data_IF_313501386584
#
_entry.id   IF_313501386584
#
_cell.length_a   1.000
_cell.length_b   1.000
_cell.length_c   1.000
_cell.angle_alpha   90.00
_cell.angle_beta   90.00
_cell.angle_gamma   90.00
#
_symmetry.space_group_name_H-M   'P 1'
#
loop_
_entity.id
_entity.type
_entity.pdbx_description
1 polymer ?
#
# COMPACT_ATOMS: atom_id res chain seq x y z
N UNK A 1 -8.75 -7.76 -13.11
CA UNK A 1 -8.08 -6.63 -12.10
C UNK A 1 -8.26 -6.34 -11.17
N UNK A 2 -7.26 -6.10 -10.24
CA UNK A 2 -7.59 -6.13 -8.77
C UNK A 2 -6.73 -4.86 -8.45
N UNK A 3 -6.97 -3.89 -7.50
CA UNK A 3 -6.46 -3.05 -6.31
C UNK A 3 -5.08 -3.63 -5.61
N UNK A 4 -4.00 -2.95 -6.23
CA UNK A 4 -3.25 -3.20 -5.16
C UNK A 4 -2.53 -1.88 -4.41
N UNK A 5 -2.51 -1.88 -3.59
CA UNK A 5 -1.81 -1.15 -2.48
C UNK A 5 -0.25 -1.37 -2.17
N UNK A 6 0.72 -0.54 -1.80
CA UNK A 6 1.83 -0.56 -0.96
C UNK A 6 1.52 0.67 0.46
N UNK A 7 2.33 -0.22 1.25
CA UNK A 7 2.58 0.92 2.44
C UNK A 7 4.19 0.78 2.55
N UNK A 8 4.74 2.16 2.93
CA UNK A 8 6.77 2.21 2.93
C UNK A 8 7.07 3.26 3.30
N UNK A 9 7.63 3.39 3.89
CA UNK A 9 8.80 4.73 4.43
C UNK A 9 9.68 5.12 3.41
N UNK A 10 10.04 6.15 3.04
CA UNK A 10 11.13 6.76 2.61
C UNK A 10 12.32 7.08 3.54
N UNK A 11 13.78 7.23 2.81
CA UNK A 11 14.70 7.59 3.61
C UNK A 11 14.56 9.25 4.83
N UNK A 12 13.59 9.45 4.72
CA UNK A 12 13.61 11.08 5.87
C UNK A 12 12.25 9.98 7.06
N UNK A 13 12.11 8.83 6.82
CA UNK A 13 10.98 8.14 7.43
C UNK A 13 10.16 8.41 7.07
N UNK A 14 9.68 9.06 6.17
CA UNK A 14 8.38 9.73 5.63
C UNK A 14 7.30 8.72 5.51
N UNK A 15 6.11 8.57 5.54
CA UNK A 15 5.63 7.17 4.91
C UNK A 15 4.35 7.65 4.20
N UNK A 16 4.62 6.33 3.23
CA UNK A 16 3.91 6.89 1.60
C UNK A 16 2.54 5.33 1.36
N UNK A 17 1.97 5.80 0.47
CA UNK A 17 0.86 4.59 0.00
C UNK A 17 0.97 4.76 -1.39
N UNK A 18 0.82 3.66 -2.36
CA UNK A 18 0.86 4.06 -3.47
C UNK A 18 -0.38 3.14 -3.60
N UNK A 19 -1.42 3.04 -4.52
CA UNK A 19 -2.55 2.64 -4.77
C UNK A 19 -2.81 2.41 -6.56
N UNK A 20 -2.75 1.36 -6.71
CA UNK A 20 -2.70 0.89 -8.66
C UNK A 20 -3.74 0.00 -9.08
N UNK A 21 -4.43 0.23 -9.92
CA UNK A 21 -5.24 -1.38 -10.52
C UNK A 21 -4.67 -1.98 -11.88
N UNK A 22 -4.33 -2.91 -11.49
CA UNK A 22 -3.85 -4.19 -12.45
C UNK A 22 -3.97 -5.93 -12.08
N UNK A 23 -3.75 -6.11 -13.57
CA UNK A 23 -4.21 -8.31 -13.03
C UNK A 23 -2.95 -8.92 -11.97
N UNK A 24 -1.89 -8.37 -12.44
CA UNK A 24 -0.41 -8.84 -11.54
C UNK A 24 -0.14 -7.88 -10.56
N UNK A 25 0.60 -8.42 -9.46
CA UNK A 25 1.46 -7.94 -8.57
C UNK A 25 2.35 -6.83 -9.15
N UNK A 26 2.07 -5.24 -8.89
CA UNK A 26 3.02 -4.35 -9.36
C UNK A 26 4.91 -4.99 -9.02
N UNK A 27 5.69 -4.26 -9.28
CA UNK A 27 6.92 -4.68 -9.12
C UNK A 27 7.21 -3.34 -7.98
N UNK A 28 7.91 -3.77 -6.70
CA UNK A 28 8.40 -2.90 -5.42
C UNK A 28 9.92 -2.01 -6.30
N UNK A 29 9.97 -1.11 -6.40
CA UNK A 29 11.71 -0.48 -6.31
C UNK A 29 12.07 -0.25 -5.05
N UNK A 30 12.87 -0.90 -5.29
CA UNK A 30 14.14 -0.30 -4.32
C UNK A 30 15.41 0.22 -4.64
N UNK A 31 15.40 1.43 -3.68
CA UNK A 31 16.53 2.87 -3.96
C UNK A 31 17.44 2.05 -2.64
N UNK A 32 18.84 3.01 -2.47
CA UNK A 32 19.60 2.99 -1.56
C UNK A 32 19.75 4.68 -1.39
N UNK A 33 20.00 4.61 0.32
CA UNK A 33 20.16 6.01 1.13
C UNK A 33 21.16 5.34 1.90
N UNK A 34 22.23 5.82 1.68
CA UNK A 34 23.56 5.51 1.95
C UNK A 34 23.93 4.17 1.92
N UNK A 35 23.88 3.31 3.31
CA UNK A 35 24.06 2.03 3.74
C UNK A 35 22.42 1.62 3.56
N UNK A 36 22.02 2.08 3.63
CA UNK A 36 20.52 1.13 3.49
C UNK A 36 19.56 1.06 2.36
N UNK A 37 19.13 -0.12 2.32
CA UNK A 37 17.69 -0.04 1.43
C UNK A 37 16.38 0.20 1.62
N UNK A 38 15.69 1.71 0.89
CA UNK A 38 14.54 1.83 1.45
C UNK A 38 13.62 1.51 -0.12
N UNK A 39 12.98 1.19 0.42
CA UNK A 39 11.77 0.93 -0.69
C UNK A 39 11.15 2.82 -1.57
N UNK A 40 11.17 2.49 -2.91
CA UNK A 40 10.35 3.94 -3.83
C UNK A 40 8.76 3.44 -4.11
N UNK A 41 8.68 2.81 -3.61
CA UNK A 41 7.18 2.23 -4.14
C UNK A 41 6.84 1.30 -5.94
N UNK A 42 5.27 1.71 -5.84
CA UNK A 42 5.07 0.43 -7.15
C UNK A 42 6.32 1.06 -8.97
N UNK A 43 6.80 0.08 -9.33
CA UNK A 43 7.40 0.26 -10.63
C UNK A 43 6.73 -0.77 -11.57
N UNK A 44 7.17 -0.82 -12.67
CA UNK A 44 6.03 -1.46 -13.56
C UNK A 44 4.99 -2.01 -13.95
N UNK A 45 4.25 -0.26 -13.49
CA UNK A 45 3.31 -0.53 -13.45
C UNK A 45 2.16 -0.31 -14.87
N UNK A 46 1.57 -0.98 -15.24
CA UNK A 46 1.06 -1.50 -16.25
C UNK A 46 -0.27 -1.19 -16.67
N UNK A 47 -1.36 -0.75 -15.40
CA UNK A 47 -2.52 -0.66 -15.40
C UNK A 47 -2.88 0.94 -14.65
N UNK A 48 -3.98 1.40 -14.39
CA UNK A 48 -4.55 2.80 -14.14
C UNK A 48 -3.83 3.22 -12.45
N UNK A 49 -3.13 4.27 -12.24
CA UNK A 49 -2.58 4.49 -11.27
C UNK A 49 -3.53 5.35 -10.37
N UNK A 50 -4.12 5.31 -9.30
CA UNK A 50 -5.44 5.75 -8.33
C UNK A 50 -4.40 6.87 -7.71
N UNK A 51 -3.01 6.63 -7.03
CA UNK A 51 -2.71 7.32 -6.37
C UNK A 51 -0.93 6.97 -6.23
N UNK A 52 0.02 7.56 -6.07
CA UNK A 52 0.98 7.67 -5.54
C UNK A 52 2.17 8.67 -5.04
N UNK A 53 3.07 7.98 -3.97
CA UNK A 53 3.25 8.83 -2.87
C UNK A 53 2.50 9.73 -2.51
N UNK A 54 1.10 9.28 -1.70
CA UNK A 54 0.59 9.70 -1.18
C UNK A 54 0.98 9.72 0.05
N UNK A 55 1.31 10.77 1.08
CA UNK A 55 2.08 10.98 2.26
C UNK A 55 0.59 10.78 3.35
N UNK A 56 0.65 9.41 4.31
CA UNK A 56 0.22 9.34 4.82
C UNK A 56 0.81 9.61 6.68
N UNK A 57 -0.20 9.34 7.52
CA UNK A 57 0.31 9.49 9.02
C UNK A 57 1.33 8.02 9.44
N UNK A 58 2.55 7.95 10.52
CA UNK A 58 3.34 7.10 10.58
C UNK A 58 2.25 5.94 11.43
N UNK A 59 0.89 6.27 12.15
CA UNK A 59 0.28 5.36 12.65
C UNK A 59 -0.90 5.30 11.76
N UNK A 60 -1.10 5.56 10.54
CA UNK A 60 -2.32 5.17 9.74
C UNK A 60 -1.26 4.07 9.50
N UNK A 61 -2.60 2.52 8.88
CA UNK A 61 -2.20 1.61 8.58
C UNK A 61 -1.19 0.60 8.94
N UNK A 62 -0.74 0.94 10.79
CA UNK A 62 0.09 -0.06 11.25
C UNK A 62 0.00 -1.43 11.40
N UNK A 63 -0.78 -1.98 10.96
CA UNK A 63 -0.99 -3.37 10.83
C UNK A 63 -0.75 -3.81 9.29
N UNK A 64 -0.87 -3.02 8.84
CA UNK A 64 0.04 -3.62 7.34
C UNK A 64 1.16 -4.22 7.28
N UNK A 65 1.57 -4.79 6.57
CA UNK A 65 3.07 -5.32 5.80
C UNK A 65 3.47 -3.93 5.13
N UNK A 66 5.05 -3.55 5.54
CA UNK A 66 5.63 -2.68 5.31
C UNK A 66 6.32 -3.13 3.99
N UNK A 67 6.39 -2.38 2.95
CA UNK A 67 7.33 -2.74 1.81
C UNK A 67 6.48 -3.65 0.83
N UNK A 68 5.90 -4.57 1.20
CA UNK A 68 4.92 -5.62 0.71
C UNK A 68 3.86 -5.21 -0.63
N UNK A 69 3.80 -5.45 -1.30
CA UNK A 69 2.02 -4.86 -2.43
C UNK A 69 0.89 -6.42 -1.25
N UNK A 70 0.12 -5.33 -1.29
CA UNK A 70 -1.61 -6.30 -0.92
C UNK A 70 -2.36 -5.59 -2.14
N UNK A 71 -3.41 -7.07 -1.53
CA UNK A 71 -4.77 -6.77 -2.77
C UNK A 71 -5.22 -6.11 -1.53
N UNK A 72 -5.70 -5.24 -2.10
CA UNK A 72 -7.40 -4.64 -1.40
C UNK A 72 -8.53 -5.35 -2.20
N UNK A 73 -8.92 -6.20 -1.35
CA UNK A 73 -10.56 -6.77 -1.35
C UNK A 73 -11.66 -6.17 -0.68
N UNK A 74 -12.89 -6.45 -0.85
CA UNK A 74 -13.88 -5.63 -0.18
C UNK A 74 -14.10 -5.76 0.81
N UNK A 75 -13.21 -7.09 1.24
CA UNK A 75 -13.37 -7.51 2.93
C UNK A 75 -12.57 -6.77 4.04
N UNK A 76 -11.53 -5.68 3.15
CA UNK A 76 -10.78 -5.08 3.91
C UNK A 76 -11.33 -3.69 4.17
N UNK A 77 -12.41 -3.34 3.26
CA UNK A 77 -12.98 -2.20 3.24
C UNK A 77 -14.14 -1.91 3.81
N UNK A 78 -14.63 -2.72 3.87
CA UNK A 78 -16.11 -2.30 4.74
C UNK A 78 -15.92 -1.94 6.63
N UNK A 79 -16.58 -1.06 6.34
CA UNK A 79 -16.95 -1.13 8.24
C UNK A 79 -16.86 -2.26 8.23
N UNK A 80 -16.85 -2.33 9.76
CA UNK A 80 -17.46 -3.81 10.04
C UNK A 80 -19.18 -3.98 10.79
N UNK A 81 -19.45 -4.55 9.88
CA UNK A 81 -20.56 -4.50 9.56
C UNK A 81 -21.07 -5.96 10.66
N UNK A 82 -20.81 -6.02 11.38
CA UNK A 82 -21.35 -6.98 12.80
C UNK A 82 -22.51 -6.29 13.57
N UNK A 83 -23.28 -6.19 12.74
CA UNK A 83 -24.74 -5.68 13.54
C UNK A 83 -25.29 -7.12 13.27
N UNK A 84 -24.93 -8.16 14.23
CA UNK A 84 -25.57 -9.25 14.74
C UNK A 84 -25.57 -9.17 16.14
N UNK A 85 -25.93 -9.07 16.89
CA UNK A 85 -27.51 -10.17 17.08
C UNK A 85 -28.60 -8.55 18.28
N UNK A 86 -29.41 -8.90 17.85
CA UNK A 86 -31.10 -9.37 19.14
C UNK A 86 -32.08 -9.08 18.53
N UNK A 87 -33.17 -9.97 18.36
CA UNK A 87 -34.51 -10.17 18.52
C UNK A 87 -35.43 -8.78 18.30
#
# INVERSE_FOLDING_TARGET
>A
MALWAIRYADEHETWWIDLVVQDKPPAVARGKAGDRVVTEGFTEVSGPVLARRVSIPADALEDWPIDTPVILTRAELAPDSSLSTAS
#
